data_IF_440102120072
#
_entry.id   IF_440102120072
#
_cell.length_a   1.000
_cell.length_b   1.000
_cell.length_c   1.000
_cell.angle_alpha   90.00
_cell.angle_beta   90.00
_cell.angle_gamma   90.00
#
_symmetry.space_group_name_H-M   'P 1'
#
loop_
_entity.id
_entity.type
_entity.pdbx_description
1 polymer ?
#
# COMPACT_ATOMS: atom_id res chain seq x y z
N UNK A 1 10.51 26.85 29.50
CA UNK A 1 11.16 25.42 29.77
C UNK A 1 11.54 25.30 28.53
N UNK A 2 12.41 24.76 27.63
CA UNK A 2 12.67 24.08 26.81
C UNK A 2 12.33 22.24 26.37
N UNK A 3 11.38 21.95 25.80
CA UNK A 3 11.84 21.10 25.37
C UNK A 3 12.75 20.13 24.59
N UNK A 4 13.70 19.81 25.15
CA UNK A 4 15.02 18.91 24.00
C UNK A 4 14.37 17.19 22.58
N UNK A 5 14.30 17.27 22.20
CA UNK A 5 14.21 16.22 21.85
C UNK A 5 15.33 15.38 21.54
N UNK A 6 15.46 13.90 22.47
CA UNK A 6 16.41 13.18 22.00
C UNK A 6 16.52 12.80 20.92
N UNK A 7 17.27 12.62 19.90
CA UNK A 7 17.21 12.03 18.59
C UNK A 7 18.54 10.64 19.23
N UNK A 8 17.84 9.43 19.12
CA UNK A 8 18.70 8.48 19.47
C UNK A 8 19.13 7.84 17.91
N UNK A 9 20.70 8.48 18.13
CA UNK A 9 21.68 8.23 17.24
C UNK A 9 21.75 6.84 17.54
N UNK A 10 22.04 5.85 16.66
CA UNK A 10 22.15 4.62 16.83
C UNK A 10 23.49 4.56 16.30
N UNK A 11 24.42 4.36 17.19
CA UNK A 11 25.98 3.69 17.05
C UNK A 11 25.96 2.59 16.23
N UNK A 12 26.50 2.45 14.90
CA UNK A 12 26.81 1.24 14.70
C UNK A 12 28.62 1.64 14.62
N UNK A 13 29.23 0.07 15.67
CA UNK A 13 30.39 0.31 15.69
C UNK A 13 31.07 0.41 14.71
N UNK A 14 31.91 1.21 14.23
CA UNK A 14 33.22 1.41 13.16
C UNK A 14 34.08 0.75 13.64
N UNK A 15 35.31 -0.60 12.92
CA UNK A 15 36.34 -1.19 12.93
C UNK A 15 36.82 -0.14 11.72
N UNK A 16 37.90 0.52 12.46
CA UNK A 16 39.22 1.01 11.50
C UNK A 16 40.22 0.25 10.95
N UNK A 17 39.83 0.03 9.60
CA UNK A 17 40.37 -0.54 8.52
C UNK A 17 41.01 0.21 7.64
N UNK A 18 42.14 0.82 7.32
CA UNK A 18 42.13 1.90 6.13
C UNK A 18 41.95 0.95 4.70
N UNK A 19 40.57 1.05 4.21
CA UNK A 19 40.33 0.66 2.61
C UNK A 19 38.94 0.49 2.55
N UNK A 20 38.50 0.59 3.53
CA UNK A 20 37.00 0.45 3.48
C UNK A 20 36.28 1.80 3.00
N UNK A 21 36.71 2.77 3.10
CA UNK A 21 35.65 3.74 2.87
C UNK A 21 35.91 4.11 1.28
N UNK A 22 36.35 3.65 0.94
CA UNK A 22 36.18 4.07 -0.68
C UNK A 22 35.64 2.46 -1.06
N UNK A 23 35.31 1.78 -0.79
CA UNK A 23 34.07 0.98 -1.21
C UNK A 23 32.91 1.41 -0.81
N UNK A 24 32.62 1.65 0.24
CA UNK A 24 31.52 2.40 0.50
C UNK A 24 31.32 3.58 0.26
N UNK A 25 31.74 4.26 0.12
CA UNK A 25 31.84 5.16 -0.94
C UNK A 25 30.90 4.90 -2.24
N UNK A 26 31.89 3.83 -2.90
CA UNK A 26 31.63 3.47 -4.22
C UNK A 26 30.22 2.74 -4.23
N UNK A 27 30.63 2.07 -3.17
CA UNK A 27 28.99 1.70 -3.24
C UNK A 27 27.68 2.41 -2.68
N UNK A 28 28.40 3.42 -2.55
CA UNK A 28 26.92 4.02 -1.89
C UNK A 28 27.17 5.03 -3.13
N UNK A 29 27.86 5.44 -4.20
CA UNK A 29 27.40 5.76 -5.34
C UNK A 29 26.94 5.07 -6.00
N UNK A 30 27.26 3.85 -6.03
CA UNK A 30 26.81 2.84 -6.87
C UNK A 30 25.21 2.62 -6.30
N UNK A 31 25.36 2.78 -5.58
CA UNK A 31 23.86 2.55 -5.15
C UNK A 31 23.01 3.64 -5.47
N UNK A 32 23.81 4.72 -5.54
CA UNK A 32 23.06 6.29 -5.87
C UNK A 32 22.70 6.20 -7.24
N UNK A 33 23.66 5.43 -7.81
CA UNK A 33 23.68 5.44 -9.14
C UNK A 33 22.75 4.29 -9.48
N UNK A 34 22.51 3.42 -8.71
CA UNK A 34 21.60 2.47 -9.20
C UNK A 34 20.41 3.22 -9.06
N UNK A 35 20.41 3.80 -8.53
CA UNK A 35 18.70 4.70 -8.18
C UNK A 35 18.41 5.28 -8.66
N UNK A 36 19.54 5.57 -9.13
CA UNK A 36 19.25 6.45 -9.99
C UNK A 36 19.20 6.07 -11.83
N UNK A 37 19.51 5.17 -11.62
CA UNK A 37 18.76 4.32 -12.59
C UNK A 37 18.21 3.74 -12.74
N UNK A 38 17.55 3.21 -12.00
CA UNK A 38 16.40 2.96 -11.62
C UNK A 38 15.59 3.68 -12.00
N UNK A 39 15.42 4.80 -11.19
CA UNK A 39 14.46 5.55 -11.42
C UNK A 39 14.77 6.97 -12.93
N UNK A 40 15.69 6.32 -13.22
CA UNK A 40 15.67 6.92 -15.12
C UNK A 40 15.20 5.61 -15.01
N UNK A 41 15.03 4.61 -15.72
CA UNK A 41 14.74 3.42 -15.72
C UNK A 41 12.90 3.39 -15.70
N UNK A 42 13.25 4.03 -14.88
CA UNK A 42 12.13 4.01 -14.16
C UNK A 42 10.55 5.15 -15.03
N UNK A 43 11.55 5.98 -15.11
CA UNK A 43 11.08 7.18 -15.57
C UNK A 43 11.37 6.86 -16.99
N UNK A 44 11.97 6.21 -17.51
CA UNK A 44 12.22 5.70 -19.11
C UNK A 44 10.87 5.60 -18.96
N UNK A 45 10.95 4.44 -18.38
CA UNK A 45 9.71 3.39 -18.76
C UNK A 45 8.76 4.22 -18.57
N UNK A 46 8.59 5.24 -17.68
CA UNK A 46 7.77 5.72 -17.43
C UNK A 46 7.25 6.57 -18.95
N UNK A 47 8.02 7.17 -19.33
CA UNK A 47 8.03 8.31 -20.47
C UNK A 47 7.40 7.32 -21.64
N UNK A 48 8.03 5.88 -21.41
CA UNK A 48 7.81 5.21 -22.86
C UNK A 48 6.19 4.72 -22.89
N UNK A 49 5.90 4.99 -21.96
CA UNK A 49 4.55 4.28 -21.67
C UNK A 49 3.55 5.59 -21.82
N UNK A 50 4.41 6.58 -21.98
CA UNK A 50 3.16 8.10 -21.98
C UNK A 50 3.80 8.44 -23.49
N UNK A 51 3.95 8.16 -23.56
CA UNK A 51 4.23 8.31 -25.02
C UNK A 51 2.89 7.08 -26.24
N UNK A 52 2.25 6.62 -25.35
CA UNK A 52 1.64 5.93 -25.86
C UNK A 52 -0.02 6.21 -25.15
N UNK A 53 -0.02 6.68 -24.95
CA UNK A 53 -1.00 6.85 -24.32
C UNK A 53 -1.33 8.56 -23.87
N UNK A 54 -2.09 9.57 -23.98
CA UNK A 54 -2.27 10.65 -23.16
C UNK A 54 -3.66 10.65 -22.30
N UNK A 55 -3.46 10.07 -21.84
CA UNK A 55 -4.87 10.61 -20.62
C UNK A 55 -4.57 11.97 -20.29
N UNK A 56 -5.57 12.79 -20.89
CA UNK A 56 -5.78 14.31 -20.37
C UNK A 56 -5.80 13.91 -18.51
N UNK A 57 -5.09 13.65 -18.20
CA UNK A 57 -5.25 14.09 -16.39
C UNK A 57 -5.59 15.81 -16.03
N UNK A 58 -6.88 15.69 -16.45
CA UNK A 58 -7.16 17.19 -15.25
C UNK A 58 -6.91 17.02 -14.04
N UNK A 59 -6.17 18.18 -13.98
CA UNK A 59 -5.88 18.48 -12.36
C UNK A 59 -6.80 18.81 -11.64
N UNK A 60 -7.35 17.74 -11.46
CA UNK A 60 -8.70 17.84 -10.23
C UNK A 60 -8.01 18.14 -9.03
N UNK A 61 -8.11 19.30 -8.95
CA UNK A 61 -7.80 19.71 -7.21
C UNK A 61 -8.53 18.80 -6.40
N UNK A 62 -7.52 18.30 -5.16
CA UNK A 62 -7.42 17.83 -3.87
C UNK A 62 -9.16 18.79 -3.25
N UNK A 63 -10.01 18.23 -4.14
CA UNK A 63 -11.32 18.53 -2.58
C UNK A 63 -12.06 17.46 -2.30
N UNK A 64 -10.87 16.51 -1.34
CA UNK A 64 -11.37 15.55 -0.77
C UNK A 64 -11.69 15.71 0.28
N UNK A 65 -12.84 16.69 1.00
CA UNK A 65 -13.59 16.09 2.33
C UNK A 65 -14.91 16.35 1.65
N UNK A 66 -14.91 15.10 1.30
CA UNK A 66 -16.55 14.35 1.41
C UNK A 66 -16.70 14.49 2.64
N UNK A 67 -17.71 15.49 3.52
CA UNK A 67 -18.46 15.38 4.15
C UNK A 67 -18.78 14.16 4.79
N UNK A 68 -18.36 13.70 6.00
CA UNK A 68 -19.02 12.46 6.64
C UNK A 68 -20.74 12.47 7.05
N UNK A 69 -20.81 13.85 6.52
CA UNK A 69 -22.96 14.38 6.21
C UNK A 69 -23.31 13.56 4.97
N UNK A 70 -22.51 13.38 4.04
CA UNK A 70 -23.10 12.36 3.12
C UNK A 70 -23.21 10.65 3.39
N UNK A 71 -22.25 10.50 4.00
CA UNK A 71 -22.09 8.83 4.98
C UNK A 71 -23.96 8.57 5.48
N UNK A 72 -23.88 9.76 6.26
CA UNK A 72 -25.29 9.50 7.14
C UNK A 72 -26.71 9.59 6.33
N UNK A 73 -26.67 10.29 5.29
CA UNK A 73 -27.81 10.92 4.37
C UNK A 73 -28.16 9.51 3.79
N UNK A 74 -26.70 8.42 3.51
CA UNK A 74 -27.37 7.34 2.32
C UNK A 74 -27.92 6.59 3.45
N UNK A 75 -27.79 6.28 4.61
CA UNK A 75 -28.27 5.24 5.58
C UNK A 75 -29.38 5.46 5.98
N UNK A 76 -30.02 6.88 6.35
CA UNK A 76 -30.69 7.27 6.62
C UNK A 76 -32.45 7.20 5.71
N UNK A 77 -32.03 7.74 4.62
CA UNK A 77 -32.75 7.85 3.10
C UNK A 77 -34.11 6.80 3.07
N UNK A 78 -33.51 5.59 3.59
CA UNK A 78 -34.30 4.54 3.30
C UNK A 78 -35.38 4.05 4.75
N UNK A 79 -36.27 4.85 5.57
CA UNK A 79 -36.90 4.97 6.43
C UNK A 79 -38.11 5.73 6.29
N UNK A 80 -39.16 5.60 5.54
CA UNK A 80 -40.88 6.71 5.63
C UNK A 80 -41.15 6.55 6.89
N UNK A 81 -41.02 6.01 7.83
CA UNK A 81 -41.37 6.77 9.34
C UNK A 81 -40.87 8.08 9.80
N UNK A 82 -41.87 8.88 9.89
CA UNK A 82 -41.32 10.35 10.46
C UNK A 82 -41.51 9.82 12.00
N UNK A 83 -40.39 9.09 12.33
CA UNK A 83 -40.02 9.15 14.05
C UNK A 83 -39.62 10.94 14.25
N UNK A 84 -40.96 11.12 15.09
CA UNK A 84 -40.49 12.95 15.60
C UNK A 84 -39.41 12.59 16.35
N UNK A 85 -38.60 13.66 16.11
CA UNK A 85 -37.34 13.71 16.43
C UNK A 85 -37.58 15.09 17.64
N UNK A 86 -36.50 14.16 18.71
CA UNK A 86 -36.46 15.18 20.08
C UNK A 86 -36.02 16.65 19.90
N UNK A 87 -36.82 17.21 20.46
CA UNK A 87 -36.66 18.79 20.85
C UNK A 87 -35.26 19.30 21.67
N UNK A 88 -34.89 18.65 21.92
CA UNK A 88 -33.66 18.90 23.00
C UNK A 88 -32.87 18.42 22.31
N UNK A 89 -31.69 18.32 22.56
CA UNK A 89 -30.24 17.64 21.81
C UNK A 89 -30.30 16.55 23.15
N UNK A 90 -30.14 15.64 22.84
CA UNK A 90 -30.20 14.53 23.81
C UNK A 90 -28.58 13.86 24.16
N UNK A 91 -27.54 14.11 22.89
CA UNK A 91 -25.99 14.04 23.14
C UNK A 91 -25.46 15.42 22.55
N UNK A 92 -24.55 15.61 23.59
CA UNK A 92 -23.35 17.11 23.23
C UNK A 92 -22.84 17.01 21.86
N UNK A 93 -23.18 17.86 20.98
CA UNK A 93 -22.26 18.36 19.74
C UNK A 93 -21.04 18.25 20.15
N UNK A 94 -19.86 17.91 21.03
CA UNK A 94 -18.61 17.78 21.28
C UNK A 94 -18.34 16.49 20.93
N UNK A 95 -19.60 15.67 22.02
CA UNK A 95 -19.33 13.86 22.07
C UNK A 95 -19.34 13.36 20.79
N UNK A 96 -20.44 14.07 19.64
CA UNK A 96 -20.55 13.22 18.09
C UNK A 96 -19.35 13.83 17.54
N UNK A 97 -18.74 14.85 17.40
CA UNK A 97 -17.97 15.51 16.71
C UNK A 97 -16.72 14.72 17.15
N UNK A 98 -16.33 14.04 18.35
CA UNK A 98 -15.11 13.98 18.90
C UNK A 98 -15.32 12.06 18.46
N UNK A 99 -16.73 11.86 18.74
CA UNK A 99 -16.86 10.42 17.88
C UNK A 99 -16.33 10.00 16.15
N UNK A 100 -17.12 11.19 15.65
CA UNK A 100 -16.62 10.84 13.89
C UNK A 100 -15.07 11.24 14.04
N UNK A 101 -14.50 12.43 14.57
CA UNK A 101 -13.30 12.21 14.48
C UNK A 101 -12.52 11.28 14.46
N UNK A 102 -12.61 10.27 15.47
CA UNK A 102 -11.71 9.14 15.95
C UNK A 102 -12.40 8.03 15.55
N UNK A 103 -13.47 7.63 14.76
CA UNK A 103 -14.20 7.17 13.62
C UNK A 103 -13.63 7.37 12.12
N UNK A 104 -13.17 8.44 11.77
CA UNK A 104 -13.07 8.97 10.67
C UNK A 104 -11.53 8.47 10.68
N UNK A 105 -10.79 8.81 11.53
CA UNK A 105 -9.12 7.70 10.97
C UNK A 105 -9.41 6.86 11.00
N UNK A 106 -9.99 5.70 11.62
CA UNK A 106 -10.27 4.02 11.82
C UNK A 106 -10.29 3.96 10.61
N UNK A 107 -11.89 4.63 9.34
CA UNK A 107 -12.00 4.72 8.48
C UNK A 107 -11.47 4.87 7.46
N UNK A 108 -10.35 6.03 7.45
CA UNK A 108 -8.73 6.19 6.68
C UNK A 108 -7.94 5.10 6.61
N UNK A 109 -8.14 4.90 7.79
CA UNK A 109 -6.53 3.92 7.80
C UNK A 109 -7.00 2.69 7.53
N UNK A 110 -8.14 2.18 7.97
CA UNK A 110 -9.06 0.98 6.68
C UNK A 110 -8.63 0.90 5.08
N UNK A 111 -9.14 2.00 4.66
CA UNK A 111 -8.95 2.00 3.40
C UNK A 111 -7.61 1.68 2.98
N UNK A 112 -6.35 2.54 3.34
CA UNK A 112 -5.51 3.35 3.12
C UNK A 112 -4.56 1.48 3.13
N UNK A 113 -5.15 0.98 4.08
CA UNK A 113 -4.38 -0.76 4.60
C UNK A 113 -4.76 -1.53 3.43
N UNK A 114 -6.17 -1.85 2.79
CA UNK A 114 -6.40 -2.32 2.16
C UNK A 114 -6.10 -1.99 0.71
N UNK A 115 -5.50 -0.46 0.26
CA UNK A 115 -4.74 -0.24 -0.73
C UNK A 115 -3.34 -0.68 -0.80
N UNK A 116 -2.93 -0.37 0.37
CA UNK A 116 -1.56 -0.94 0.66
C UNK A 116 -1.33 -2.42 0.37
N UNK A 117 -2.39 -3.30 0.66
CA UNK A 117 -2.08 -4.64 0.79
C UNK A 117 -2.39 -5.21 -0.62
N UNK A 118 -3.41 -4.37 -1.48
CA UNK A 118 -3.03 -4.62 -3.05
C UNK A 118 -2.27 -3.94 -3.89
N UNK A 119 -1.56 -3.04 -3.55
CA UNK A 119 -0.79 -2.34 -4.29
C UNK A 119 0.88 -3.54 -3.75
N UNK A 120 0.81 -3.66 -2.93
CA UNK A 120 1.91 -4.81 -2.12
C UNK A 120 1.94 -6.42 -3.38
N UNK A 121 0.63 -6.76 -3.71
CA UNK A 121 0.26 -8.05 -4.27
C UNK A 121 0.57 -7.60 -5.54
N UNK A 122 0.02 -6.56 -6.27
CA UNK A 122 0.61 -6.59 -7.61
C UNK A 122 2.10 -6.03 -7.97
N UNK A 123 2.80 -5.23 -6.76
CA UNK A 123 4.22 -5.40 -6.74
C UNK A 123 4.55 -7.16 -7.15
N UNK A 124 4.59 -7.78 -6.04
CA UNK A 124 4.79 -9.27 -6.05
C UNK A 124 4.30 -9.80 -6.97
N UNK A 125 3.49 -10.09 -7.69
CA UNK A 125 3.08 -10.25 -9.10
C UNK A 125 3.47 -10.20 -10.18
N UNK A 126 4.18 -8.61 -10.11
CA UNK A 126 5.26 -7.96 -11.75
C UNK A 126 6.92 -8.43 -11.07
N UNK A 127 7.13 -8.38 -9.93
CA UNK A 127 8.25 -9.05 -9.70
C UNK A 127 8.70 -10.67 -9.97
N UNK A 128 7.40 -11.48 -9.95
CA UNK A 128 7.72 -12.54 -10.31
C UNK A 128 7.38 -12.66 -12.04
N UNK A 129 6.69 -11.85 -12.51
CA UNK A 129 6.73 -11.68 -14.29
C UNK A 129 8.12 -10.99 -14.53
N UNK A 130 8.67 -10.44 -14.56
CA UNK A 130 9.75 -10.19 -14.45
C UNK A 130 10.59 -11.09 -14.84
N UNK A 131 11.37 -11.68 -13.45
CA UNK A 131 12.08 -12.69 -13.59
C UNK A 131 11.74 -13.98 -14.26
N UNK A 132 10.26 -14.14 -14.49
CA UNK A 132 10.36 -15.60 -15.06
C UNK A 132 10.19 -15.44 -16.96
N UNK A 133 10.26 -13.92 -17.52
CA UNK A 133 10.34 -13.23 -18.49
C UNK A 133 12.01 -13.64 -18.76
N UNK A 134 12.70 -12.48 -18.07
CA UNK A 134 13.60 -12.98 -18.34
C UNK A 134 14.72 -14.59 -18.25
N UNK A 135 14.17 -15.09 -17.37
CA UNK A 135 14.36 -17.01 -17.67
C UNK A 135 13.68 -17.22 -18.85
N UNK A 136 13.06 -16.88 -19.36
CA UNK A 136 12.71 -17.21 -20.91
C UNK A 136 13.01 -16.84 -21.95
N UNK A 137 14.07 -15.52 -21.57
CA UNK A 137 14.46 -15.05 -22.57
C UNK A 137 15.60 -16.06 -23.15
N UNK A 138 16.65 -16.24 -21.75
CA UNK A 138 18.15 -16.97 -21.93
C UNK A 138 17.66 -18.37 -22.67
N UNK A 139 16.52 -19.36 -22.23
CA UNK A 139 16.23 -20.38 -23.22
C UNK A 139 16.13 -19.77 -24.37
N UNK A 140 15.51 -19.02 -24.78
CA UNK A 140 14.80 -18.76 -26.69
C UNK A 140 16.07 -18.42 -26.62
N UNK A 141 16.94 -18.33 -26.07
CA UNK A 141 18.72 -17.29 -26.85
C UNK A 141 19.62 -18.86 -26.79
N UNK A 142 19.24 -19.87 -26.13
CA UNK A 142 19.73 -21.45 -25.98
C UNK A 142 19.54 -22.06 -27.01
N UNK A 143 18.31 -22.10 -27.35
CA UNK A 143 17.56 -22.40 -28.89
C UNK A 143 17.69 -22.20 -29.87
N UNK A 144 18.03 -20.44 -29.68
CA UNK A 144 18.36 -19.82 -30.97
C UNK A 144 19.31 -20.33 -31.77
N UNK A 145 19.71 -20.33 -33.34
CA UNK A 145 19.94 -20.43 -34.24
C UNK A 145 21.42 -19.94 -34.16
N UNK A 146 21.35 -18.53 -33.39
CA UNK A 146 22.97 -17.72 -32.83
C UNK A 146 23.35 -18.27 -32.05
N UNK A 147 23.12 -19.77 -31.45
CA UNK A 147 23.94 -20.41 -30.76
C UNK A 147 24.75 -21.42 -31.60
N UNK A 148 24.08 -22.04 -32.98
CA UNK A 148 24.94 -22.73 -33.47
C UNK A 148 26.39 -22.73 -33.87
N UNK A 149 27.47 -23.72 -33.68
CA UNK A 149 29.00 -23.40 -34.31
C UNK A 149 29.51 -22.26 -33.76
N UNK A 150 28.99 -21.47 -32.96
CA UNK A 150 29.37 -20.55 -32.39
C UNK A 150 30.07 -21.01 -30.66
N UNK A 151 31.17 -21.41 -30.10
CA UNK A 151 31.15 -22.13 -28.90
C UNK A 151 31.40 -20.61 -27.75
N UNK A 152 31.71 -19.78 -28.18
CA UNK A 152 32.00 -18.14 -27.44
C UNK A 152 30.22 -18.18 -26.76
N UNK A 153 29.96 -17.90 -27.91
CA UNK A 153 28.68 -17.27 -28.43
C UNK A 153 27.52 -18.16 -27.18
N UNK A 154 27.70 -19.65 -27.64
CA UNK A 154 26.84 -20.36 -27.04
C UNK A 154 27.14 -20.68 -25.37
N UNK A 155 28.71 -20.29 -24.46
CA UNK A 155 29.27 -19.83 -23.45
C UNK A 155 29.04 -18.67 -22.67
N UNK A 156 28.61 -17.71 -23.59
CA UNK A 156 28.61 -15.90 -22.87
C UNK A 156 26.55 -16.44 -22.44
N UNK A 157 25.82 -16.88 -24.07
CA UNK A 157 24.69 -17.08 -23.23
C UNK A 157 24.06 -18.89 -22.12
N UNK A 158 24.99 -19.36 -21.82
CA UNK A 158 24.75 -20.41 -21.33
C UNK A 158 24.88 -19.30 -19.67
N UNK A 159 26.53 -18.57 -19.37
CA UNK A 159 26.11 -18.03 -18.30
C UNK A 159 24.98 -17.16 -18.02
N UNK A 160 24.41 -16.13 -19.32
CA UNK A 160 23.28 -15.73 -18.77
C UNK A 160 22.03 -16.32 -18.39
N UNK A 161 21.65 -17.63 -18.64
CA UNK A 161 21.01 -18.77 -18.80
C UNK A 161 20.83 -18.85 -16.96
N UNK A 162 22.15 -19.14 -16.88
CA UNK A 162 22.41 -19.40 -15.11
C UNK A 162 22.36 -18.42 -14.03
N UNK A 163 22.65 -16.80 -14.75
CA UNK A 163 21.96 -15.90 -14.13
C UNK A 163 20.81 -15.55 -14.06
N UNK A 164 20.04 -15.80 -14.96
CA UNK A 164 18.67 -15.23 -14.86
C UNK A 164 18.01 -16.45 -13.78
N UNK A 165 18.67 -17.61 -13.97
CA UNK A 165 17.75 -18.45 -13.17
C UNK A 165 18.18 -18.33 -11.75
N UNK A 166 18.88 -18.13 -11.11
CA UNK A 166 19.50 -17.32 -10.02
C UNK A 166 18.66 -16.36 -9.27
N UNK A 167 18.80 -15.43 -10.45
CA UNK A 167 18.18 -13.85 -10.32
C UNK A 167 16.66 -14.81 -9.67
N UNK A 168 15.88 -15.30 -10.68
CA UNK A 168 14.55 -15.89 -10.27
C UNK A 168 14.59 -16.28 -8.86
N UNK A 169 15.30 -17.39 -9.09
CA UNK A 169 15.31 -18.34 -7.69
C UNK A 169 15.19 -17.03 -6.07
N UNK A 170 16.02 -16.04 -6.35
CA UNK A 170 16.35 -15.42 -5.51
C UNK A 170 14.79 -14.19 -4.93
N UNK A 171 14.37 -14.10 -6.60
CA UNK A 171 12.89 -13.15 -6.40
C UNK A 171 12.16 -13.94 -5.92
N UNK A 172 11.64 -15.29 -5.88
CA UNK A 172 11.30 -16.04 -5.30
C UNK A 172 10.89 -15.84 -3.90
N UNK A 173 12.26 -15.85 -3.53
CA UNK A 173 12.17 -15.97 -1.76
C UNK A 173 12.44 -14.61 -1.59
N UNK A 174 12.31 -13.61 -1.87
CA UNK A 174 11.81 -12.26 -1.63
C UNK A 174 10.15 -12.45 -1.42
N UNK A 175 9.32 -12.97 -2.36
CA UNK A 175 8.33 -13.03 -2.56
C UNK A 175 7.28 -13.44 -1.06
N UNK A 176 8.28 -14.79 -1.18
CA UNK A 176 7.33 -15.72 -0.50
C UNK A 176 7.86 -15.03 1.21
N UNK A 177 9.09 -14.01 1.09
CA UNK A 177 8.91 -13.32 2.43
C UNK A 177 8.29 -12.45 2.23
N UNK A 178 7.92 -11.56 1.55
CA UNK A 178 6.61 -10.68 1.47
C UNK A 178 5.31 -10.60 2.05
N UNK A 179 5.34 -11.89 1.40
CA UNK A 179 3.75 -12.36 1.39
C UNK A 179 3.18 -13.22 2.97
N UNK A 180 4.59 -13.58 3.29
CA UNK A 180 4.51 -14.02 5.13
C UNK A 180 4.46 -12.44 6.09
N UNK A 181 5.34 -12.04 5.84
CA UNK A 181 5.78 -10.87 6.82
C UNK A 181 5.43 -9.11 6.50
N UNK A 182 4.48 -8.97 5.84
CA UNK A 182 4.34 -8.06 4.71
C UNK A 182 2.25 -8.19 4.58
N UNK A 183 1.89 -8.97 3.60
CA UNK A 183 0.84 -9.39 2.80
C UNK A 183 -0.37 -9.70 3.37
N UNK A 184 0.32 -11.08 4.48
CA UNK A 184 -0.07 -11.59 4.99
C UNK A 184 -0.84 -10.62 6.74
N UNK A 185 -0.10 -9.89 7.39
CA UNK A 185 -0.15 -9.55 8.74
C UNK A 185 -0.95 -7.84 7.66
N UNK A 186 -0.73 -7.35 6.63
CA UNK A 186 -1.53 -6.66 6.30
C UNK A 186 -3.40 -6.80 6.20
N UNK A 187 -3.48 -7.98 5.77
CA UNK A 187 -4.96 -8.74 5.69
C UNK A 187 -5.33 -8.82 6.98
N UNK A 188 -4.71 -9.77 7.83
CA UNK A 188 -4.89 -10.03 9.56
C UNK A 188 -5.38 -8.60 9.78
N UNK A 189 -4.81 -7.29 9.42
CA UNK A 189 -5.10 -6.77 10.54
C UNK A 189 -6.67 -6.05 9.62
N UNK A 190 -6.26 -5.99 8.44
CA UNK A 190 -7.63 -5.54 7.82
C UNK A 190 -9.11 -6.12 8.41
N UNK A 191 -9.04 -7.64 8.65
CA UNK A 191 -10.01 -9.01 9.29
C UNK A 191 -10.71 -8.03 10.22
N UNK A 192 -9.66 -7.31 11.26
CA UNK A 192 -10.69 -6.45 12.36
C UNK A 192 -11.28 -5.38 12.28
N UNK A 193 -11.55 -4.82 10.82
CA UNK A 193 -12.21 -3.80 10.70
C UNK A 193 -13.89 -4.01 10.70
N UNK A 194 -14.73 -5.16 9.98
CA UNK A 194 -15.65 -5.32 9.92
C UNK A 194 -16.55 -5.67 11.44
N UNK A 195 -15.69 -5.86 12.61
CA UNK A 195 -16.16 -6.52 13.75
C UNK A 195 -16.25 -4.94 14.77
N UNK A 196 -14.94 -4.17 14.17
CA UNK A 196 -15.17 -2.60 14.88
C UNK A 196 -16.66 -1.70 14.24
N UNK A 197 -16.90 -1.84 12.76
CA UNK A 197 -17.70 -1.35 11.85
C UNK A 197 -19.33 -1.78 12.30
N UNK A 198 -19.16 -3.09 12.84
CA UNK A 198 -20.45 -3.54 13.70
C UNK A 198 -20.91 -3.18 15.26
N UNK A 199 -19.62 -3.05 15.87
CA UNK A 199 -19.98 -1.93 16.70
C UNK A 199 -20.09 -0.57 16.52
N UNK A 200 -19.72 0.35 15.32
CA UNK A 200 -20.32 1.44 15.20
C UNK A 200 -21.69 1.62 15.04
N UNK A 201 -21.82 0.16 14.54
CA UNK A 201 -23.47 0.36 13.82
C UNK A 201 -24.42 -0.09 14.54
N UNK A 202 -24.09 -1.17 15.97
CA UNK A 202 -24.80 -1.06 16.90
C UNK A 202 -25.20 0.50 18.07
N UNK A 203 -23.87 1.07 17.93
CA UNK A 203 -23.97 2.13 18.53
C UNK A 203 -25.08 3.25 17.93
N UNK A 204 -24.37 3.40 16.40
CA UNK A 204 -25.85 4.04 15.71
C UNK A 204 -27.13 3.97 15.67
N UNK A 205 -27.80 2.34 16.15
CA UNK A 205 -28.84 1.89 16.36
C UNK A 205 -29.65 2.78 17.84
N UNK A 206 -28.58 2.09 18.47
CA UNK A 206 -29.21 2.74 20.13
C UNK A 206 -29.06 4.35 20.33
N UNK A 207 -28.78 4.78 19.79
CA UNK A 207 -28.97 6.13 19.77
C UNK A 207 -29.81 6.65 18.91
N UNK A 208 -30.71 6.04 17.47
CA UNK A 208 -32.10 5.97 16.75
C UNK A 208 -33.03 5.58 17.96
N UNK A 209 -32.88 4.78 18.75
CA UNK A 209 -33.46 4.04 19.64
C UNK A 209 -33.71 5.51 21.14
N UNK A 210 -32.61 5.78 21.72
CA UNK A 210 -32.78 6.66 22.21
C UNK A 210 -33.34 8.34 22.07
N UNK A 211 -33.02 8.16 20.46
CA UNK A 211 -34.00 9.81 20.10
C UNK A 211 -35.19 9.59 19.82
N UNK A 212 -35.67 8.41 19.34
CA UNK A 212 -37.54 8.09 19.46
C UNK A 212 -37.53 7.98 21.23
N UNK A 213 -37.24 7.31 22.14
CA UNK A 213 -37.70 7.24 23.42
C UNK A 213 -37.85 8.49 23.52
N UNK A 214 -37.11 9.43 23.88
CA UNK A 214 -36.84 10.62 24.22
C UNK A 214 -38.08 11.72 23.84
N UNK A 215 -38.22 11.48 22.41
CA UNK A 215 -39.15 12.59 21.87
C UNK A 215 -40.35 11.68 22.40
N UNK A 216 -40.59 10.33 22.46
CA UNK A 216 -41.63 9.78 23.39
C UNK A 216 -42.29 10.49 24.57
N UNK A 217 -40.79 10.71 25.20
CA UNK A 217 -41.09 11.46 26.81
C UNK A 217 -41.66 12.73 26.64
N UNK A 218 -40.48 13.60 25.65
CA UNK A 218 -41.28 14.88 25.63
C UNK A 218 -43.07 15.16 25.19
N UNK A 219 -43.28 14.11 24.26
CA UNK A 219 -44.81 14.48 23.63
C UNK A 219 -45.73 14.46 25.09
N UNK A 220 -45.04 13.82 25.99
CA UNK A 220 -46.02 13.77 27.16
C UNK A 220 -45.59 14.38 28.10
N UNK A 221 -44.79 14.59 28.09
CA UNK A 221 -43.94 16.36 29.34
C UNK A 221 -44.80 17.69 28.76
N UNK A 222 -44.97 17.64 27.28
CA UNK A 222 -45.75 18.78 27.07
C UNK A 222 -47.88 18.55 27.02
N UNK A 223 -48.00 17.11 27.09
CA UNK A 223 -49.49 17.00 27.37
C UNK A 223 -50.27 17.78 28.75
N UNK A 224 -51.70 17.63 28.85
CA UNK A 224 -52.33 18.31 29.88
C UNK A 224 -51.78 17.19 30.99
N UNK A 225 -51.67 17.47 31.90
CA UNK A 225 -51.18 16.33 33.32
C UNK A 225 -52.30 15.97 33.95
N UNK A 226 -53.01 14.88 33.31
CA UNK A 226 -54.32 14.10 33.86
C UNK A 226 -53.51 12.36 34.14
N UNK A 227 -54.37 12.23 35.06
CA UNK A 227 -53.92 10.33 35.79
C UNK A 227 -53.52 9.84 34.46
N UNK A 228 -54.29 9.00 33.35
CA UNK A 228 -53.67 8.67 32.49
C UNK A 228 -52.52 9.14 31.69
N UNK A 229 -52.61 10.12 31.60
CA UNK A 229 -51.09 11.16 30.74
C UNK A 229 -50.04 10.95 31.66
N UNK A 230 -49.76 11.29 33.44
CA UNK A 230 -49.19 10.85 33.92
C UNK A 230 -48.38 9.52 33.66
N UNK A 231 -49.48 8.28 34.06
CA UNK A 231 -49.03 7.17 34.09
C UNK A 231 -47.97 6.68 32.94
N UNK A 232 -48.25 6.97 31.53
CA UNK A 232 -47.61 6.97 30.48
C UNK A 232 -46.46 7.49 30.21
N UNK A 233 -46.83 8.95 30.81
CA UNK A 233 -45.02 9.30 31.17
C UNK A 233 -44.17 8.69 32.28
N UNK A 234 -44.76 8.08 33.22
CA UNK A 234 -43.74 7.35 33.87
C UNK A 234 -43.28 6.13 33.20
N UNK A 235 -44.53 5.47 32.65
CA UNK A 235 -43.92 4.52 31.54
C UNK A 235 -42.50 4.58 30.62
N UNK A 236 -43.01 5.55 30.24
CA UNK A 236 -42.20 5.76 28.94
C UNK A 236 -40.75 6.48 29.32
N UNK A 237 -40.86 7.30 30.73
CA UNK A 237 -39.00 7.26 31.65
C UNK A 237 -38.94 6.38 31.87
N UNK A 238 -39.48 4.90 32.42
CA UNK A 238 -38.73 4.07 32.50
C UNK A 238 -38.57 2.93 31.50
N UNK A 239 -39.27 2.96 30.22
CA UNK A 239 -38.34 2.51 28.88
C UNK A 239 -37.23 2.86 28.36
N UNK A 240 -37.14 4.68 28.50
CA UNK A 240 -36.03 5.44 28.45
C UNK A 240 -35.20 4.84 28.71
N UNK A 241 -34.61 4.75 30.30
CA UNK A 241 -33.50 4.66 30.85
C UNK A 241 -32.45 3.30 30.92
N UNK A 242 -33.03 2.53 30.33
CA UNK A 242 -32.20 1.40 29.63
C UNK A 242 -31.41 1.64 28.49
N UNK A 243 -32.14 1.82 27.65
CA UNK A 243 -32.08 2.70 26.35
C UNK A 243 -30.78 3.64 26.68
N UNK A 244 -31.50 4.73 26.90
CA UNK A 244 -29.77 5.52 27.30
C UNK A 244 -28.82 4.95 27.76
N UNK A 245 -28.60 4.34 28.87
CA UNK A 245 -27.78 3.53 29.58
C UNK A 245 -26.88 2.91 28.80
N UNK A 246 -27.81 2.24 27.88
CA UNK A 246 -26.85 1.15 26.47
C UNK A 246 -26.29 2.26 25.66
N UNK A 247 -26.98 2.79 25.22
CA UNK A 247 -26.23 4.35 24.23
C UNK A 247 -24.57 4.65 24.93
N UNK A 248 -24.86 5.15 26.17
CA UNK A 248 -23.83 5.91 26.84
C UNK A 248 -22.88 4.75 26.68
N UNK A 249 -23.13 3.53 27.43
CA UNK A 249 -22.09 2.51 27.66
C UNK A 249 -21.25 2.53 26.25
N UNK A 250 -21.83 2.04 25.15
CA UNK A 250 -21.45 1.77 24.20
C UNK A 250 -20.57 2.91 23.12
N UNK A 251 -21.63 4.16 23.46
CA UNK A 251 -20.46 5.52 23.54
C UNK A 251 -19.38 5.56 23.70
N UNK A 252 -18.99 5.51 25.41
CA UNK A 252 -18.11 5.40 25.93
C UNK A 252 -17.28 4.38 25.59
N UNK A 253 -17.68 2.99 25.29
CA UNK A 253 -16.95 2.11 25.03
C UNK A 253 -15.75 2.54 23.50
N UNK A 254 -16.40 3.12 22.67
CA UNK A 254 -16.13 3.47 21.49
C UNK A 254 -15.24 4.44 21.83
N UNK A 255 -15.60 5.55 22.07
CA UNK A 255 -14.60 6.82 22.36
C UNK A 255 -13.52 6.28 22.79
N UNK A 256 -13.33 5.26 23.81
CA UNK A 256 -12.27 4.61 24.95
C UNK A 256 -11.20 3.51 23.92
N UNK A 257 -11.73 3.20 23.18
CA UNK A 257 -11.44 2.09 22.22
C UNK A 257 -10.68 2.10 21.40
N UNK A 258 -11.58 2.99 20.11
CA UNK A 258 -10.44 3.64 19.03
C UNK A 258 -9.39 4.24 19.00
N UNK A 259 -8.78 5.35 19.64
CA UNK A 259 -7.57 5.83 20.07
C UNK A 259 -6.45 4.82 20.31
N UNK A 260 -7.29 4.12 21.07
CA UNK A 260 -5.99 2.79 21.65
C UNK A 260 -6.04 1.83 20.04
N UNK A 261 -7.08 1.42 19.26
CA UNK A 261 -6.52 0.98 18.63
C UNK A 261 -5.69 1.46 17.26
N UNK A 262 -6.18 2.69 17.28
CA UNK A 262 -5.59 3.26 16.06
C UNK A 262 -4.12 3.72 16.41
N UNK A 263 -3.83 4.20 17.96
CA UNK A 263 -2.44 3.93 18.30
C UNK A 263 -1.40 2.43 17.97
N UNK A 264 -1.97 1.65 17.84
CA UNK A 264 -1.37 -0.06 17.78
C UNK A 264 -0.78 -0.08 16.50
N UNK A 265 -1.42 0.66 15.82
CA UNK A 265 -0.77 0.09 14.12
C UNK A 265 0.45 0.85 13.82
N UNK A 266 1.29 1.08 14.89
CA UNK A 266 2.86 1.53 14.15
C UNK A 266 3.50 0.46 14.97
N UNK A 267 3.16 0.08 16.03
CA UNK A 267 3.90 -0.90 17.12
C UNK A 267 3.13 -2.76 16.01
N UNK A 268 1.63 -2.55 15.35
CA UNK A 268 1.99 -3.50 14.67
C UNK A 268 2.35 -3.73 13.15
N UNK A 269 2.66 -2.78 12.35
CA UNK A 269 3.13 -2.42 11.17
C UNK A 269 4.48 -2.21 11.06
N UNK A 270 4.99 -1.97 11.67
CA UNK A 270 6.74 -1.38 11.88
C UNK A 270 7.84 -2.89 11.68
N UNK A 271 7.65 -3.95 12.47
CA UNK A 271 8.19 -5.09 11.76
C UNK A 271 7.98 -6.30 10.53
N UNK A 272 6.91 -5.41 10.17
CA UNK A 272 6.27 -6.05 8.68
C UNK A 272 7.14 -5.14 7.41
N UNK A 273 7.22 -3.79 7.75
CA UNK A 273 8.25 -2.67 7.02
C UNK A 273 9.98 -2.83 6.91
N UNK A 274 9.76 -3.58 7.95
CA UNK A 274 11.32 -3.41 8.40
C UNK A 274 11.86 -4.89 7.77
N UNK A 275 11.30 -5.90 8.03
CA UNK A 275 11.07 -6.85 6.89
C UNK A 275 11.32 -7.13 5.80
N UNK A 276 10.47 -5.83 5.32
CA UNK A 276 9.97 -5.19 3.44
C UNK A 276 11.43 -5.00 3.07
N UNK A 277 11.86 -4.13 3.69
CA UNK A 277 13.55 -3.07 3.77
C UNK A 277 14.61 -4.11 3.54
N UNK A 278 14.41 -4.99 4.44
CA UNK A 278 15.53 -6.38 4.68
C UNK A 278 15.78 -7.22 3.67
N UNK A 279 14.16 -7.63 2.97
CA UNK A 279 14.33 -8.80 1.58
C UNK A 279 14.58 -7.64 0.55
N UNK A 280 14.54 -6.51 0.83
CA UNK A 280 15.22 -5.66 -0.68
C UNK A 280 16.16 -5.81 -0.74
N UNK A 281 16.57 -5.19 0.64
CA UNK A 281 18.69 -5.20 0.55
C UNK A 281 19.11 -6.89 0.49
N UNK A 282 18.59 -7.61 0.91
CA UNK A 282 19.08 -8.92 0.40
C UNK A 282 19.29 -9.49 -0.96
N UNK A 283 18.26 -9.16 -1.74
CA UNK A 283 17.93 -9.24 -2.94
C UNK A 283 18.82 -8.59 -3.77
N UNK A 284 18.56 -7.09 -3.89
CA UNK A 284 19.36 -6.18 -4.70
C UNK A 284 21.18 -6.81 -4.33
N UNK A 285 21.22 -6.83 -3.21
CA UNK A 285 23.09 -7.16 -2.92
C UNK A 285 23.58 -8.42 -3.50
N UNK A 286 22.06 -9.32 -4.11
CA UNK A 286 22.45 -10.90 -4.42
C UNK A 286 22.60 -10.78 -5.73
N UNK A 287 21.26 -9.58 -6.20
CA UNK A 287 21.46 -9.16 -7.80
C UNK A 287 22.95 -8.44 -8.38
N UNK A 288 23.32 -7.81 -7.52
CA UNK A 288 25.09 -6.95 -7.45
C UNK A 288 25.49 -8.30 -8.14
N UNK A 289 25.76 -9.32 -6.93
CA UNK A 289 26.84 -10.46 -7.26
C UNK A 289 26.41 -10.62 -8.84
N UNK A 290 25.74 -11.45 -8.78
CA UNK A 290 25.03 -12.46 -9.94
C UNK A 290 25.62 -11.47 -11.17
N UNK A 291 24.92 -10.52 -11.32
CA UNK A 291 25.33 -9.44 -12.78
C UNK A 291 27.24 -9.00 -12.14
N UNK A 292 27.73 -8.98 -11.45
CA UNK A 292 28.94 -8.86 -11.53
C UNK A 292 29.64 -9.92 -11.80
N UNK A 293 29.47 -10.90 -11.34
CA UNK A 293 30.14 -12.82 -11.51
C UNK A 293 29.84 -12.96 -13.11
N UNK A 294 28.70 -12.52 -13.68
CA UNK A 294 28.37 -12.19 -14.92
C UNK A 294 29.56 -11.61 -15.92
N UNK A 295 29.56 -10.14 -15.36
CA UNK A 295 30.72 -9.47 -16.25
C UNK A 295 31.89 -9.51 -16.48
N UNK A 296 32.15 -10.28 -15.33
CA UNK A 296 33.48 -10.79 -15.24
C UNK A 296 33.66 -11.85 -16.16
N UNK A 297 32.82 -13.20 -17.27
CA UNK A 297 32.69 -13.65 -17.77
C UNK A 297 32.92 -12.97 -18.77
N UNK A 298 32.61 -11.86 -19.18
CA UNK A 298 32.42 -11.12 -20.87
C UNK A 298 34.19 -10.80 -20.66
N UNK A 299 35.19 -11.34 -21.68
CA UNK A 299 36.67 -11.30 -22.14
C UNK A 299 36.55 -10.12 -22.70
N UNK A 300 36.09 -8.95 -23.25
CA UNK A 300 36.17 -8.03 -23.51
C UNK A 300 35.31 -6.62 -22.91
N UNK A 301 36.00 -5.32 -23.00
CA UNK A 301 35.31 -4.37 -22.55
C UNK A 301 34.49 -4.01 -23.24
N UNK A 302 33.38 -3.46 -22.96
CA UNK A 302 32.03 -3.13 -23.79
C UNK A 302 32.24 -2.09 -24.96
N UNK A 303 31.96 -2.28 -25.84
CA UNK A 303 32.14 -1.67 -27.25
C UNK A 303 31.26 -0.07 -26.55
N UNK A 304 31.53 1.00 -26.91
CA UNK A 304 30.78 2.52 -26.81
C UNK A 304 29.33 2.36 -27.24
N UNK A 305 28.05 2.79 -26.85
CA UNK A 305 26.99 2.81 -27.70
C UNK A 305 27.18 3.10 -29.28
N UNK A 306 27.56 4.71 -28.83
CA UNK A 306 27.86 5.45 -30.63
C UNK A 306 28.37 4.58 -31.46
N UNK A 307 29.38 4.32 -31.04
CA UNK A 307 30.16 3.21 -32.12
C UNK A 307 29.05 1.46 -32.39
N UNK A 308 28.73 0.73 -31.04
CA UNK A 308 27.82 -0.46 -31.61
C UNK A 308 26.84 0.26 -32.31
N UNK A 309 26.54 1.22 -32.46
CA UNK A 309 24.97 1.71 -33.20
C UNK A 309 25.34 1.94 -34.71
N UNK A 310 26.75 1.90 -35.19
CA UNK A 310 27.40 2.53 -36.30
C UNK A 310 27.84 1.57 -37.23
N UNK A 311 28.20 0.38 -35.87
CA UNK A 311 28.57 -1.25 -36.68
C UNK A 311 27.79 -1.76 -36.96
N UNK A 312 26.32 -1.96 -35.74
CA UNK A 312 24.68 -2.66 -36.15
C UNK A 312 24.26 -2.22 -37.74
N UNK A 313 24.42 -0.84 -37.66
CA UNK A 313 23.92 -0.26 -39.30
C UNK A 313 24.84 -0.36 -40.03
N UNK A 314 26.08 0.15 -40.31
CA UNK A 314 26.60 -0.73 -41.38
C UNK A 314 26.18 -2.46 -41.75
N UNK A 315 26.25 -2.98 -40.99
CA UNK A 315 26.25 -4.65 -40.99
C UNK A 315 24.62 -4.70 -41.72
N UNK A 316 23.69 -3.79 -41.07
CA UNK A 316 22.52 -3.38 -41.75
C UNK A 316 22.22 -3.64 -42.72
N UNK A 317 22.59 -2.26 -43.29
CA UNK A 317 23.07 -1.70 -44.76
C UNK A 317 23.44 -2.85 -45.53
N UNK A 318 24.76 -4.15 -45.44
CA UNK A 318 25.35 -4.83 -45.75
C UNK A 318 24.07 -5.86 -46.23
N UNK A 319 23.33 -6.57 -45.48
CA UNK A 319 22.56 -7.17 -45.65
C UNK A 319 21.22 -6.77 -46.38
N UNK A 320 21.05 -5.31 -46.42
CA UNK A 320 20.05 -4.95 -47.20
C UNK A 320 20.40 -4.51 -48.78
N UNK A 321 21.77 -5.05 -48.97
CA UNK A 321 22.32 -4.65 -50.31
C UNK A 321 22.13 -6.33 -51.06
N UNK A 322 21.90 -7.05 -50.51
CA UNK A 322 22.04 -8.73 -51.20
C UNK A 322 20.60 -8.58 -51.82
N UNK A 323 20.97 -9.51 -52.53
CA UNK A 323 19.78 -9.38 -54.19
C UNK A 323 18.35 -10.24 -53.36
N UNK A 324 18.89 -11.32 -52.54
CA UNK A 324 17.59 -11.86 -51.57
C UNK A 324 16.38 -10.82 -50.95
N UNK A 325 17.38 -9.45 -50.35
CA UNK A 325 16.45 -8.61 -49.77
C UNK A 325 16.17 -7.65 -50.47
N UNK A 326 16.78 -7.12 -51.74
CA UNK A 326 16.30 -5.90 -51.84
C UNK A 326 15.21 -5.65 -52.92
N UNK A 327 14.14 -5.21 -52.37
CA UNK A 327 12.84 -4.58 -53.25
C UNK A 327 13.02 -4.69 -54.46
N UNK A 328 12.58 -5.37 -55.47
CA UNK A 328 12.22 -4.73 -56.95
C UNK A 328 11.95 -3.49 -57.18
#
# INVERSE_FOLDING_TARGET
MAIHPSILAWRIPWTEEPGXXXXXXXXXXXXXXXXXXXXXXXXXXXXXXXXXXTPVFLLGEFHGQRSLANTYNCLTARIPFKIGQPKKQIVPKTVERDFEREYGKLQQLEEQTKRLQKDMRKSTDADLAMSKSAVKISLDLLSNPLCEQDQDFLNMVTALDTAMKRMDAFNQEKVNQIQKTVIEPLKKFGSVFPSLNMAVKRREQALQDYRRLQAKVEKYEEKEKTGPVLAKLHQAREELRPVRDDFEAKNKQLLDEMPRFYNSRLDYFQPSFESLIRAQVVYYSEMHKIFGDLTQQLDQPGCPDEQRERENEARLSELRALSIVADD
#
